data_IF_101813342568
#
_entry.id   IF_101813342568
#
_cell.length_a   1.000
_cell.length_b   1.000
_cell.length_c   1.000
_cell.angle_alpha   90.00
_cell.angle_beta   90.00
_cell.angle_gamma   90.00
#
_symmetry.space_group_name_H-M   'P 1'
#
loop_
_entity.id
_entity.type
_entity.pdbx_description
1 polymer ?
#
# COMPACT_ATOMS: atom_id res chain seq x y z
N UNK A 1 26.51 2.86 3.34
CA UNK A 1 25.63 1.52 3.47
C UNK A 1 25.25 1.82 5.34
N UNK A 2 26.29 1.70 5.92
CA UNK A 2 25.92 2.03 7.51
C UNK A 2 24.57 2.70 7.49
N UNK A 3 24.33 4.06 7.27
CA UNK A 3 23.34 4.69 7.43
C UNK A 3 21.32 4.13 7.15
N UNK A 4 21.40 3.21 5.68
CA UNK A 4 20.93 2.99 5.24
C UNK A 4 20.04 1.56 6.01
N UNK A 5 21.18 0.62 6.64
CA UNK A 5 21.05 -0.46 7.47
C UNK A 5 20.79 -0.35 8.83
N UNK A 6 21.16 1.00 9.26
CA UNK A 6 20.70 1.71 10.89
C UNK A 6 19.54 1.77 10.83
N UNK A 7 18.85 2.34 9.46
CA UNK A 7 17.43 2.99 9.31
C UNK A 7 16.78 1.74 9.35
N UNK A 8 16.92 0.87 8.72
CA UNK A 8 16.21 -0.22 8.48
C UNK A 8 15.96 -0.94 9.59
N UNK A 9 16.66 -1.59 10.44
CA UNK A 9 16.90 -1.42 11.68
C UNK A 9 16.38 -1.45 12.92
N UNK A 10 15.94 0.37 12.46
CA UNK A 10 15.49 1.09 13.69
C UNK A 10 14.07 0.89 13.02
N UNK A 11 13.42 0.89 11.65
CA UNK A 11 12.19 0.78 10.77
C UNK A 11 11.64 -0.62 11.49
N UNK A 12 12.37 -1.75 11.32
CA UNK A 12 11.96 -3.33 11.69
C UNK A 12 11.49 -3.25 13.20
N UNK A 13 12.56 -2.76 14.25
CA UNK A 13 12.14 -2.66 15.53
C UNK A 13 11.19 -1.73 16.04
N UNK A 14 10.93 -0.82 15.57
CA UNK A 14 9.68 0.05 15.57
C UNK A 14 8.73 -0.51 15.28
N UNK A 15 8.11 -1.33 14.14
CA UNK A 15 7.10 -1.94 13.78
C UNK A 15 6.99 -3.41 14.67
N UNK A 16 7.91 -4.03 14.85
CA UNK A 16 7.73 -4.88 15.85
C UNK A 16 7.05 -4.35 17.61
N UNK A 17 7.74 -2.94 17.55
CA UNK A 17 7.46 -2.32 18.97
C UNK A 17 6.31 -1.91 18.96
N UNK A 18 5.47 -1.38 17.92
CA UNK A 18 4.16 -0.65 17.60
C UNK A 18 2.94 -1.78 16.75
N UNK A 19 3.64 -3.05 16.98
CA UNK A 19 2.68 -4.10 17.06
C UNK A 19 1.74 -4.27 15.55
N UNK A 20 2.95 -3.64 14.38
CA UNK A 20 2.49 -3.66 13.55
C UNK A 20 2.67 -5.04 12.52
N UNK A 21 3.64 -5.83 13.20
CA UNK A 21 3.98 -7.63 12.53
C UNK A 21 2.89 -8.36 13.32
N UNK A 22 2.36 -7.88 14.01
CA UNK A 22 1.20 -8.72 14.68
C UNK A 22 -0.48 -8.29 14.07
N UNK A 23 -0.22 -7.34 14.04
CA UNK A 23 -1.34 -6.79 13.03
C UNK A 23 -1.91 -7.43 11.16
N UNK A 24 -0.07 -7.48 10.90
CA UNK A 24 -0.30 -8.03 9.65
C UNK A 24 -0.92 -9.13 9.46
N UNK A 25 -0.67 -10.17 10.94
CA UNK A 25 -0.60 -11.66 10.87
C UNK A 25 -2.10 -11.70 10.99
N UNK A 26 -2.66 -10.73 11.84
CA UNK A 26 -4.19 -10.86 12.06
C UNK A 26 -4.67 -10.46 10.48
N UNK A 27 -4.44 -9.65 10.01
CA UNK A 27 -4.86 -9.19 8.68
C UNK A 27 -5.32 -10.52 7.61
N UNK A 28 -3.97 -11.37 7.61
CA UNK A 28 -4.11 -12.49 6.67
C UNK A 28 -4.92 -13.16 7.42
N UNK A 29 -4.59 -13.70 8.63
CA UNK A 29 -6.12 -14.51 8.96
C UNK A 29 -7.55 -14.22 8.90
N UNK A 30 -7.77 -12.41 9.01
CA UNK A 30 -9.22 -12.41 8.56
C UNK A 30 -9.48 -12.64 6.99
N UNK A 31 -8.56 -12.22 6.47
CA UNK A 31 -8.72 -12.92 4.76
C UNK A 31 -8.98 -14.67 4.57
N UNK A 32 -7.85 -15.35 5.08
CA UNK A 32 -8.35 -16.85 5.36
C UNK A 32 -10.06 -17.06 5.95
N UNK A 33 -9.70 -16.51 7.25
CA UNK A 33 -11.17 -16.27 7.36
C UNK A 33 -12.20 -16.14 6.36
N UNK A 34 -12.45 -15.29 5.73
CA UNK A 34 -13.34 -14.99 4.46
C UNK A 34 -13.14 -15.82 3.35
N UNK A 35 -11.74 -16.55 3.08
CA UNK A 35 -11.75 -17.31 1.52
C UNK A 35 -11.58 -18.57 1.93
N UNK A 36 -11.44 -19.37 2.89
CA UNK A 36 -11.38 -20.63 3.47
C UNK A 36 -13.18 -21.45 3.36
N UNK A 37 -14.06 -20.60 4.05
CA UNK A 37 -15.74 -21.15 3.44
C UNK A 37 -15.76 -20.96 2.35
N UNK A 38 -14.93 -20.07 1.25
CA UNK A 38 -15.69 -20.44 0.05
C UNK A 38 -15.44 -21.57 -0.59
N UNK A 39 -16.32 -21.43 -2.12
CA UNK A 39 -16.46 -22.81 -2.38
C UNK A 39 -15.27 -22.89 -3.88
N UNK A 40 -14.04 -23.27 -4.19
CA UNK A 40 -13.34 -23.00 -5.00
C UNK A 40 -13.61 -22.16 -6.15
N UNK A 41 -15.11 -22.56 -6.58
CA UNK A 41 -15.21 -21.95 -8.29
C UNK A 41 -15.23 -20.61 -7.36
N UNK A 42 -15.71 -19.78 -6.34
CA UNK A 42 -15.74 -18.52 -5.77
C UNK A 42 -14.61 -17.70 -5.07
N UNK A 43 -13.50 -18.55 -4.70
CA UNK A 43 -12.25 -18.06 -4.44
C UNK A 43 -11.51 -17.07 -5.69
N UNK A 44 -11.19 -17.94 -6.61
CA UNK A 44 -10.50 -16.45 -7.64
C UNK A 44 -11.27 -15.46 -8.10
N UNK A 45 -12.30 -15.92 -7.89
CA UNK A 45 -12.96 -14.31 -8.18
C UNK A 45 -13.57 -13.67 -7.03
N UNK A 46 -12.88 -13.90 -5.79
CA UNK A 46 -13.00 -12.93 -4.58
C UNK A 46 -11.21 -12.83 -4.63
N UNK A 47 -10.78 -13.00 -4.52
CA UNK A 47 -8.97 -13.27 -4.90
C UNK A 47 -8.48 -11.41 -5.19
N UNK A 48 -8.75 -11.12 -5.96
CA UNK A 48 -8.31 -9.57 -6.72
C UNK A 48 -9.11 -8.72 -5.55
N UNK A 49 -10.14 -8.70 -4.91
CA UNK A 49 -11.22 -7.60 -4.19
C UNK A 49 -10.06 -7.69 -2.29
N UNK A 50 -9.81 -9.17 -2.61
CA UNK A 50 -9.32 -9.39 -1.07
C UNK A 50 -8.04 -8.65 -1.22
N UNK A 51 -6.92 -9.40 -1.99
CA UNK A 51 -5.73 -8.28 -2.30
C UNK A 51 -5.80 -7.14 -2.10
N UNK A 52 -6.94 -6.47 -2.74
CA UNK A 52 -6.76 -4.87 -3.08
C UNK A 52 -6.76 -4.23 -1.57
N UNK A 53 -8.34 -5.40 -0.54
CA UNK A 53 -8.31 -5.13 0.54
C UNK A 53 -6.80 -4.83 1.51
N UNK A 54 -6.32 -6.20 0.80
CA UNK A 54 -4.85 -5.94 2.15
C UNK A 54 -3.86 -5.19 1.82
N UNK A 55 -3.96 -4.93 0.43
CA UNK A 55 -3.29 -2.99 -0.13
C UNK A 55 -3.84 -2.26 0.42
N UNK A 56 -4.98 -2.27 0.70
CA UNK A 56 -5.70 -0.90 1.38
C UNK A 56 -4.90 -1.09 2.92
N UNK A 57 -5.50 -2.06 3.40
CA UNK A 57 -5.14 -2.52 5.05
C UNK A 57 -3.66 -1.68 5.26
N UNK A 58 -2.16 -2.69 4.95
CA UNK A 58 -0.82 -2.31 4.82
C UNK A 58 -0.78 -1.23 4.22
N UNK A 59 -0.76 -1.24 3.00
CA UNK A 59 -0.44 0.02 2.18
C UNK A 59 -0.99 1.31 2.69
N UNK A 60 -2.56 1.34 2.60
CA UNK A 60 -2.88 2.69 3.26
C UNK A 60 -2.50 3.09 4.81
N UNK A 61 -3.14 2.01 5.64
CA UNK A 61 -3.51 2.67 7.21
C UNK A 61 -2.01 2.23 7.81
N UNK A 62 -1.40 1.57 7.72
CA UNK A 62 -0.09 0.41 8.58
C UNK A 62 1.04 1.91 8.20
N UNK A 63 0.98 2.50 7.37
CA UNK A 63 2.15 3.56 6.78
C UNK A 63 1.76 5.01 7.46
N UNK A 64 -0.13 5.38 7.20
CA UNK A 64 -0.37 6.33 8.28
C UNK A 64 -0.20 6.18 9.52
N UNK A 65 -0.27 5.14 9.91
CA UNK A 65 -0.35 4.64 11.62
C UNK A 65 0.99 4.79 12.01
N UNK A 66 1.63 4.39 11.19
CA UNK A 66 3.32 4.48 11.72
C UNK A 66 3.89 5.88 11.79
N UNK A 67 3.34 6.91 10.87
CA UNK A 67 3.80 8.16 10.82
C UNK A 67 3.18 9.02 11.82
N UNK A 68 1.57 8.61 12.65
CA UNK A 68 1.12 8.71 13.96
C UNK A 68 1.98 8.58 15.02
N UNK A 69 2.26 7.12 15.05
CA UNK A 69 3.04 6.73 16.27
C UNK A 69 4.23 7.34 16.14
N UNK A 70 5.24 7.74 15.45
CA UNK A 70 6.30 8.27 14.76
C UNK A 70 6.48 10.29 15.68
N UNK A 71 4.88 10.67 15.07
CA UNK A 71 4.13 12.52 15.82
C UNK A 71 4.26 12.07 17.24
N UNK A 72 3.84 11.19 17.72
CA UNK A 72 3.22 10.80 19.09
C UNK A 72 4.39 10.78 19.81
N UNK A 73 5.16 9.83 19.44
CA UNK A 73 6.55 9.65 20.54
C UNK A 73 7.57 10.58 20.22
N UNK A 74 7.49 11.41 19.06
CA UNK A 74 8.68 12.69 19.08
C UNK A 74 9.70 12.14 18.48
N UNK A 75 9.84 10.75 17.54
CA UNK A 75 10.69 10.26 16.95
C UNK A 75 10.91 10.77 16.00
N UNK A 76 9.61 11.47 14.81
CA UNK A 76 10.09 12.06 13.61
C UNK A 76 10.80 13.20 14.00
N UNK A 77 10.87 14.11 15.43
CA UNK A 77 11.41 14.95 15.42
C UNK A 77 13.13 14.68 15.68
N UNK A 78 13.55 13.43 16.18
CA UNK A 78 14.85 12.89 16.47
C UNK A 78 15.26 12.49 15.10
N UNK A 79 14.53 12.44 14.33
CA UNK A 79 14.97 11.45 12.83
C UNK A 79 15.21 12.79 12.29
N UNK A 80 14.66 13.63 11.50
CA UNK A 80 14.99 15.31 11.75
C UNK A 80 16.65 15.78 12.05
N UNK A 81 16.44 15.89 13.25
CA UNK A 81 17.89 16.41 13.89
C UNK A 81 19.10 15.57 13.40
N UNK A 82 19.07 13.85 12.75
CA UNK A 82 20.10 12.83 12.27
C UNK A 82 20.61 13.31 10.83
N UNK A 83 21.65 12.85 10.27
CA UNK A 83 21.94 13.24 9.01
C UNK A 83 20.70 12.29 8.00
N UNK A 84 20.33 11.83 8.39
CA UNK A 84 19.21 10.71 7.48
C UNK A 84 18.46 11.47 6.46
N UNK A 85 18.83 11.42 5.01
CA UNK A 85 18.04 11.87 3.81
C UNK A 85 16.46 11.62 4.34
N UNK A 86 15.38 12.06 3.57
CA UNK A 86 13.95 12.07 3.04
C UNK A 86 14.11 10.65 2.41
N UNK A 87 14.40 10.62 1.67
CA UNK A 87 13.95 9.78 0.40
C UNK A 87 14.91 7.84 0.98
N UNK A 88 16.09 8.52 2.14
CA UNK A 88 16.36 6.82 3.04
C UNK A 88 15.26 6.59 4.00
N UNK A 89 15.15 7.40 4.72
CA UNK A 89 13.84 7.46 5.83
C UNK A 89 12.53 6.42 4.97
N UNK A 90 12.00 7.26 3.81
CA UNK A 90 10.83 6.87 2.95
C UNK A 90 10.86 5.56 2.38
N UNK A 91 12.34 5.63 1.48
CA UNK A 91 12.08 3.84 1.24
C UNK A 91 12.45 2.96 2.17
N UNK A 92 13.32 2.92 3.52
CA UNK A 92 13.05 1.76 4.45
C UNK A 92 12.03 1.79 4.57
N UNK A 93 10.97 2.67 4.85
CA UNK A 93 9.23 2.48 5.22
C UNK A 93 8.73 1.89 4.62
N UNK A 94 9.00 2.03 3.12
CA UNK A 94 8.22 1.87 2.21
C UNK A 94 8.70 0.09 2.06
N UNK A 95 9.74 -0.01 1.53
CA UNK A 95 10.59 -1.73 1.74
C UNK A 95 9.80 -2.62 3.09
N UNK A 96 9.75 -2.23 4.16
CA UNK A 96 9.51 -3.22 4.71
C UNK A 96 8.13 -3.23 4.89
N UNK A 97 7.24 -2.12 5.10
CA UNK A 97 5.74 -2.37 4.72
C UNK A 97 5.20 -3.11 3.46
N UNK A 98 5.93 -2.93 2.47
CA UNK A 98 6.64 -3.63 1.44
C UNK A 98 6.04 -5.61 1.14
N UNK A 99 7.16 -5.35 2.05
CA UNK A 99 8.07 -7.01 2.36
C UNK A 99 6.78 -7.68 3.05
N UNK A 100 6.06 -6.67 4.13
CA UNK A 100 5.02 -7.89 5.21
C UNK A 100 3.71 -7.50 4.42
N UNK A 101 3.21 -6.97 3.48
CA UNK A 101 2.07 -6.85 2.39
C UNK A 101 2.39 -7.95 1.51
N UNK A 102 3.94 -7.85 0.79
CA UNK A 102 3.92 -9.57 -0.05
C UNK A 102 4.19 -10.29 0.63
N UNK A 103 4.65 -10.49 1.60
CA UNK A 103 4.44 -12.11 2.79
C UNK A 103 3.38 -12.26 3.17
N UNK A 104 2.54 -11.38 3.45
CA UNK A 104 1.13 -11.38 3.77
C UNK A 104 0.01 -12.29 2.79
N UNK A 105 0.00 -11.38 1.76
CA UNK A 105 -1.00 -12.03 0.55
C UNK A 105 -0.40 -12.96 -0.18
N UNK A 106 1.04 -13.30 0.00
CA UNK A 106 1.64 -14.72 -0.90
C UNK A 106 1.27 -15.83 0.48
N UNK A 107 1.22 -15.68 1.53
CA UNK A 107 0.48 -16.89 2.37
C UNK A 107 -0.99 -17.04 2.42
N UNK A 108 -1.38 -16.00 2.03
CA UNK A 108 -3.10 -16.05 2.29
C UNK A 108 -3.25 -16.54 0.95
N UNK A 109 -2.94 -16.34 -0.71
CA UNK A 109 -3.23 -16.08 -1.82
C UNK A 109 -3.06 -18.48 -1.48
N UNK A 110 -1.65 -18.64 -0.98
CA UNK A 110 -1.12 -19.88 -1.26
C UNK A 110 -1.88 -20.95 -0.66
N UNK A 111 -2.57 -20.65 0.66
CA UNK A 111 -3.03 -20.69 1.51
C UNK A 111 -4.32 -21.47 0.75
N UNK A 112 -5.42 -20.48 -0.15
CA UNK A 112 -6.24 -20.69 -0.23
C UNK A 112 -6.79 -20.66 -1.53
N UNK A 113 -5.46 -20.79 -2.54
CA UNK A 113 -5.55 -21.25 -3.78
C UNK A 113 -4.52 -22.36 -4.33
N UNK A 114 -3.64 -23.00 -3.59
CA UNK A 114 -1.90 -23.10 -3.57
C UNK A 114 -1.47 -22.73 -4.61
N UNK A 115 -1.26 -23.47 -5.74
CA UNK A 115 -0.30 -22.52 -6.25
C UNK A 115 -0.54 -22.66 -7.88
N UNK A 116 -1.82 -22.54 -8.24
CA UNK A 116 -2.77 -22.33 -9.23
C UNK A 116 -2.99 -20.81 -9.50
N UNK A 117 -2.07 -19.80 -9.96
CA UNK A 117 -1.83 -18.55 -9.78
C UNK A 117 -0.98 -18.45 -10.83
N UNK A 118 -0.98 -16.93 -11.62
CA UNK A 118 -0.13 -16.48 -12.34
C UNK A 118 0.96 -15.65 -11.53
N UNK A 119 2.11 -16.06 -11.36
CA UNK A 119 3.16 -15.20 -9.82
C UNK A 119 3.15 -13.96 -10.46
N UNK A 120 3.24 -13.18 -12.04
CA UNK A 120 4.41 -12.59 -12.94
C UNK A 120 3.15 -11.00 -12.56
N UNK A 121 1.72 -11.53 -12.74
CA UNK A 121 0.79 -10.27 -13.03
C UNK A 121 0.45 -10.61 -11.25
N UNK A 122 0.42 -11.33 -10.44
CA UNK A 122 0.32 -11.79 -9.00
C UNK A 122 1.47 -10.24 -8.34
N UNK A 123 2.65 -10.74 -8.39
CA UNK A 123 3.63 -10.01 -7.58
C UNK A 123 3.58 -8.21 -8.43
N UNK A 124 3.62 -7.97 -9.67
CA UNK A 124 3.63 -6.91 -10.23
C UNK A 124 2.37 -6.37 -9.70
N UNK A 125 1.43 -6.70 -10.11
CA UNK A 125 0.22 -6.25 -9.28
C UNK A 125 0.10 -5.38 -8.21
N UNK A 126 0.70 -6.45 -7.10
CA UNK A 126 0.84 -6.22 -5.46
C UNK A 126 2.10 -5.05 -5.21
N UNK A 127 3.14 -5.55 -5.96
CA UNK A 127 4.42 -4.76 -5.44
C UNK A 127 3.61 -3.24 -5.42
N UNK A 128 3.31 -3.06 -7.14
CA UNK A 128 3.15 -1.70 -7.52
C UNK A 128 1.60 -1.03 -6.78
N UNK A 129 0.70 -1.93 -6.77
CA UNK A 129 -0.59 -1.78 -5.57
C UNK A 129 -0.36 -0.90 -4.24
N UNK A 130 0.26 -1.85 -3.56
CA UNK A 130 0.95 -1.57 -2.48
C UNK A 130 1.94 -0.34 -2.33
N UNK A 131 2.81 0.15 -3.38
CA UNK A 131 3.59 0.97 -3.38
C UNK A 131 2.46 2.43 -3.19
N UNK A 132 1.94 2.52 -4.11
CA UNK A 132 0.81 3.30 -4.20
C UNK A 132 -0.38 3.83 -3.37
N UNK A 133 -0.60 2.91 -2.40
CA UNK A 133 -1.27 2.66 -1.16
C UNK A 133 -0.44 3.56 -0.50
N UNK A 134 0.75 3.36 -0.01
CA UNK A 134 1.93 3.20 0.84
C UNK A 134 2.27 4.94 0.98
N UNK A 135 2.23 5.48 -0.25
CA UNK A 135 2.48 6.75 -0.73
C UNK A 135 1.56 7.74 -0.61
N UNK A 136 0.09 7.71 -0.55
CA UNK A 136 -1.54 8.20 -0.49
C UNK A 136 -1.37 8.04 0.65
N UNK A 137 -1.35 6.70 1.42
CA UNK A 137 -1.51 6.96 2.69
C UNK A 137 -0.35 7.70 3.92
N UNK A 138 0.69 7.38 3.26
CA UNK A 138 2.00 8.47 4.07
C UNK A 138 1.72 10.04 4.18
N UNK A 139 1.18 10.26 2.01
CA UNK A 139 0.94 11.75 1.96
C UNK A 139 -0.40 12.64 2.74
N UNK A 140 -1.46 12.21 3.06
CA UNK A 140 -2.52 11.99 3.57
C UNK A 140 -2.22 12.29 5.28
N UNK A 141 -1.50 11.50 6.07
CA UNK A 141 -1.45 11.70 7.53
C UNK A 141 -0.67 12.76 8.00
N UNK A 142 0.12 12.77 6.61
CA UNK A 142 1.21 14.46 6.82
C UNK A 142 0.07 15.89 7.74
N UNK A 143 -0.50 15.82 7.32
CA UNK A 143 -1.31 17.08 7.63
C UNK A 143 -1.69 17.38 8.86
N UNK A 144 -2.33 16.06 9.73
CA UNK A 144 -3.05 15.72 10.64
C UNK A 144 -2.44 15.61 12.28
N UNK A 145 -2.57 15.93 13.38
CA UNK A 145 -2.12 15.57 13.90
C UNK A 145 -2.94 14.25 14.93
N UNK A 146 -3.93 14.27 14.55
CA UNK A 146 -4.79 13.06 15.49
C UNK A 146 -5.18 12.04 14.42
N UNK A 147 -5.50 10.82 14.68
CA UNK A 147 -5.56 9.48 13.59
C UNK A 147 -6.67 10.05 13.40
N UNK A 148 -7.98 10.51 14.30
CA UNK A 148 -9.18 10.51 14.15
C UNK A 148 -9.94 10.68 12.60
N UNK A 149 -8.89 12.36 12.73
CA UNK A 149 -9.37 13.03 11.67
C UNK A 149 -8.95 12.97 10.27
N UNK A 150 -7.94 12.32 10.46
CA UNK A 150 -7.21 11.87 9.59
C UNK A 150 -8.57 10.65 9.39
N UNK A 151 -8.68 9.88 9.95
CA UNK A 151 -9.20 8.89 9.55
C UNK A 151 -11.05 8.99 8.22
N UNK A 152 -11.70 10.04 8.78
CA UNK A 152 -12.22 10.41 8.43
C UNK A 152 -12.40 11.42 7.15
N UNK A 153 -11.04 11.89 6.88
CA UNK A 153 -10.48 12.63 5.79
C UNK A 153 -9.87 11.54 5.19
N UNK A 154 -9.32 10.80 5.23
CA UNK A 154 -8.68 9.64 4.53
C UNK A 154 -9.25 8.82 3.92
N UNK A 155 -11.23 8.50 4.26
CA UNK A 155 -12.06 7.73 3.68
C UNK A 155 -12.26 8.31 2.02
N UNK A 156 -12.27 9.69 1.48
CA UNK A 156 -12.21 10.53 0.56
C UNK A 156 -11.38 9.90 -0.04
N UNK A 157 -9.41 9.62 -0.53
CA UNK A 157 -8.64 9.22 -1.05
C UNK A 157 -8.57 7.84 -1.07
N UNK A 158 -8.86 7.23 0.02
CA UNK A 158 -9.12 5.53 -0.40
C UNK A 158 -10.18 5.33 -1.09
N UNK A 159 -11.24 5.92 -1.06
CA UNK A 159 -12.78 5.12 -1.64
C UNK A 159 -12.11 5.86 -3.55
N UNK A 160 -11.58 6.92 -4.17
CA UNK A 160 -11.06 7.04 -5.09
C UNK A 160 -10.06 5.96 -5.16
N UNK A 161 -9.00 5.78 -5.28
CA UNK A 161 -8.36 4.71 -4.63
C UNK A 161 -8.33 2.78 -5.04
N UNK A 162 -9.66 2.55 -4.36
CA UNK A 162 -10.00 1.06 -4.02
C UNK A 162 -11.45 1.49 -4.71
N UNK A 163 -12.25 2.13 -4.37
CA UNK A 163 -13.80 1.98 -4.63
C UNK A 163 -13.81 1.66 -6.20
N UNK A 164 -13.46 3.25 -6.85
CA UNK A 164 -13.39 3.53 -8.55
C UNK A 164 -13.28 2.51 -8.97
N UNK A 165 -11.91 1.98 -8.80
CA UNK A 165 -11.20 0.51 -9.31
C UNK A 165 -11.83 -0.59 -9.27
N UNK A 166 -12.59 -1.09 -8.03
CA UNK A 166 -13.60 -1.97 -8.14
C UNK A 166 -14.94 -1.63 -8.82
N UNK A 167 -15.17 -0.60 -8.98
CA UNK A 167 -16.87 -0.52 -10.11
C UNK A 167 -16.51 -0.64 -11.17
N UNK A 168 -15.17 -0.22 -11.67
CA UNK A 168 -14.57 -0.56 -13.29
C UNK A 168 -14.87 -2.19 -13.30
N UNK A 169 -13.36 -3.03 -12.13
CA UNK A 169 -13.50 -4.63 -12.48
C UNK A 169 -14.56 -5.32 -12.59
N UNK A 170 -15.47 -5.08 -11.49
CA UNK A 170 -16.96 -5.58 -11.26
C UNK A 170 -17.83 -5.36 -12.11
N UNK A 171 -17.56 -4.35 -13.21
CA UNK A 171 -18.60 -4.43 -14.48
C UNK A 171 -19.68 -3.32 -14.13
N UNK A 172 -19.95 -3.05 -12.46
CA UNK A 172 -20.71 -2.15 -12.06
C UNK A 172 -20.66 -0.21 -12.74
N UNK A 173 -19.40 -0.15 -13.37
CA UNK A 173 -19.44 1.08 -13.70
C UNK A 173 -18.05 1.36 -14.65
N UNK A 174 -18.55 0.61 -16.27
CA UNK A 174 -17.36 1.21 -17.26
C UNK A 174 -17.36 2.20 -17.89
N UNK A 175 -16.63 2.77 -17.45
CA UNK A 175 -15.81 4.40 -17.78
C UNK A 175 -14.43 4.41 -18.14
N UNK A 176 -14.03 5.09 -19.37
CA UNK A 176 -12.80 5.09 -19.73
C UNK A 176 -12.15 6.24 -18.81
N UNK A 177 -12.86 6.91 -17.88
CA UNK A 177 -11.94 7.90 -17.03
C UNK A 177 -11.68 7.30 -15.99
N UNK A 178 -12.18 6.32 -15.26
CA UNK A 178 -11.44 5.13 -14.16
C UNK A 178 -10.15 5.34 -14.72
N UNK A 179 -9.99 5.04 -15.90
CA UNK A 179 -7.97 4.51 -16.52
C UNK A 179 -7.50 5.87 -15.75
N UNK A 180 -7.67 6.93 -15.04
CA UNK A 180 -6.96 7.69 -14.74
C UNK A 180 -6.72 7.49 -13.23
N UNK A 181 -7.60 6.10 -12.50
CA UNK A 181 -7.23 5.82 -10.93
C UNK A 181 -5.95 5.23 -11.32
N UNK A 182 -4.68 5.46 -10.61
CA UNK A 182 -3.34 4.30 -11.33
C UNK A 182 -3.22 3.09 -10.30
N UNK A 183 -4.17 3.03 -9.15
CA UNK A 183 -4.79 1.02 -8.94
C UNK A 183 -5.62 0.67 -9.67
N UNK A 184 -5.99 1.15 -10.44
CA UNK A 184 -7.02 0.29 -11.56
C UNK A 184 -5.95 -0.82 -12.66
N UNK A 185 -4.76 -0.20 -12.78
CA UNK A 185 -3.88 -1.36 -13.05
C UNK A 185 -3.19 -2.53 -12.56
N UNK A 186 -2.95 -1.81 -11.25
CA UNK A 186 -2.43 -3.15 -9.86
C UNK A 186 -3.87 -4.00 -9.86
N UNK A 187 -5.10 -3.60 -10.33
CA UNK A 187 -6.30 -4.12 -9.72
C UNK A 187 -6.54 -5.43 -10.96
N UNK A 188 -6.03 -4.23 -12.61
CA UNK A 188 -6.23 -5.74 -13.64
C UNK A 188 -5.21 -6.65 -13.55
N UNK A 189 -4.17 -6.44 -13.30
CA UNK A 189 -2.56 -7.39 -13.14
C UNK A 189 -3.26 -8.67 -12.23
N UNK A 190 -3.89 -8.49 -11.02
CA UNK A 190 -4.58 -9.02 -10.00
C UNK A 190 -5.25 -9.88 -10.72
N UNK A 191 -6.94 -9.90 -11.31
CA UNK A 191 -7.38 -10.19 -11.93
C UNK A 191 -6.98 -11.03 -12.89
N UNK A 192 -5.71 -10.56 -13.81
CA UNK A 192 -5.05 -11.78 -14.86
C UNK A 192 -4.57 -12.72 -14.21
N UNK A 193 -3.64 -12.51 -12.52
CA UNK A 193 -2.91 -13.61 -11.78
C UNK A 193 -3.98 -15.05 -11.73
N UNK A 194 -5.53 -14.44 -11.26
CA UNK A 194 -6.41 -15.70 -11.41
C UNK A 194 -7.35 -15.85 -12.45
N UNK A 195 -6.94 -15.76 -13.78
CA UNK A 195 -7.39 -16.04 -14.67
C UNK A 195 -8.90 -15.38 -15.09
N UNK A 196 -9.03 -14.40 -14.16
CA UNK A 196 -10.58 -13.55 -14.05
C UNK A 196 -10.29 -12.35 -15.82
N UNK A 197 -9.57 -12.13 -16.38
CA UNK A 197 -8.97 -10.90 -17.24
C UNK A 197 -8.06 -11.43 -18.15
N UNK A 198 -8.13 -11.33 -19.20
CA UNK A 198 -7.24 -11.61 -20.33
C UNK A 198 -6.70 -9.95 -20.58
N UNK A 199 -5.48 -9.72 -20.42
CA UNK A 199 -5.25 -8.55 -20.67
C UNK A 199 -4.68 -8.27 -21.96
N UNK A 200 -5.10 -6.90 -22.72
CA UNK A 200 -4.25 -7.04 -24.29
C UNK A 200 -2.83 -6.37 -23.84
N UNK A 201 -2.32 -6.35 -24.76
CA UNK A 201 -0.41 -5.88 -24.83
C UNK A 201 -0.82 -4.12 -24.34
N UNK A 202 -1.33 -3.78 -24.41
CA UNK A 202 -1.77 -2.28 -24.30
C UNK A 202 -2.06 -2.08 -23.09
N UNK A 203 -3.00 -2.96 -22.48
CA UNK A 203 -3.38 -2.82 -21.03
C UNK A 203 -2.28 -3.45 -20.15
N UNK A 204 -1.29 -4.53 -20.49
CA UNK A 204 -0.37 -4.73 -19.75
C UNK A 204 0.62 -3.16 -19.44
N UNK A 205 0.61 -2.79 -20.37
CA UNK A 205 1.75 -1.84 -20.34
C UNK A 205 1.23 -0.15 -19.99
N UNK A 206 -0.31 -0.78 -19.84
CA UNK A 206 -0.68 0.93 -18.94
C UNK A 206 -0.41 0.34 -17.53
N UNK A 207 -0.97 -0.45 -17.58
CA UNK A 207 -1.40 -1.52 -16.10
C UNK A 207 0.08 -1.38 -15.11
N UNK A 208 1.36 -1.02 -15.75
CA UNK A 208 2.58 -1.11 -15.67
C UNK A 208 3.15 0.26 -15.42
N UNK A 209 3.34 1.14 -16.37
CA UNK A 209 4.13 2.34 -16.68
C UNK A 209 3.36 3.42 -15.92
N UNK A 210 1.40 3.35 -16.05
CA UNK A 210 0.82 4.60 -15.55
C UNK A 210 1.13 4.15 -13.63
N UNK A 211 1.16 3.15 -13.17
CA UNK A 211 1.30 3.33 -11.79
C UNK A 211 2.58 3.41 -11.19
N UNK A 212 3.64 3.18 -12.32
CA UNK A 212 4.99 4.21 -12.16
C UNK A 212 5.25 5.13 -12.14
N UNK A 213 4.16 5.91 -13.10
CA UNK A 213 4.65 7.24 -13.09
C UNK A 213 3.36 7.73 -11.91
N UNK A 214 2.53 7.32 -11.37
CA UNK A 214 1.99 7.46 -10.19
C UNK A 214 3.01 7.34 -9.15
N UNK A 215 3.85 6.37 -9.05
CA UNK A 215 4.95 6.97 -7.77
C UNK A 215 6.18 7.78 -7.95
N UNK A 216 6.12 7.93 -9.21
CA UNK A 216 6.93 9.13 -8.96
C UNK A 216 6.17 10.18 -8.69
N UNK A 217 5.30 10.66 -9.05
CA UNK A 217 4.21 11.71 -9.04
C UNK A 217 3.90 11.59 -7.34
N UNK A 218 3.90 10.52 -6.76
CA UNK A 218 3.21 11.10 -5.54
C UNK A 218 4.79 10.76 -4.23
N UNK A 219 5.93 10.20 -4.84
CA UNK A 219 6.91 10.29 -3.88
C UNK A 219 7.41 11.60 -4.08
N UNK A 220 7.25 12.40 -5.54
CA UNK A 220 7.78 14.58 -5.07
C UNK A 220 6.73 14.89 -4.42
N UNK A 221 5.28 14.47 -4.54
CA UNK A 221 4.67 15.46 -3.26
C UNK A 221 4.51 14.72 -1.78
N UNK A 222 4.96 13.51 -1.91
CA UNK A 222 5.44 13.15 -0.14
C UNK A 222 6.88 14.25 -0.01
N UNK A 223 7.94 14.48 -0.90
CA UNK A 223 8.93 14.74 -0.47
C UNK A 223 8.57 16.46 -0.63
N UNK A 224 7.40 16.73 -0.74
CA UNK A 224 7.67 18.25 -1.14
C UNK A 224 6.33 18.33 0.42
N UNK A 225 5.34 17.71 0.96
CA UNK A 225 4.64 17.98 1.96
C UNK A 225 5.26 17.37 3.19
N UNK A 226 6.05 16.84 2.99
CA UNK A 226 6.82 15.96 4.37
C UNK A 226 7.88 17.59 4.65
N UNK A 227 8.38 18.24 3.38
CA UNK A 227 9.18 19.68 4.25
C UNK A 227 8.15 20.44 4.65
N UNK A 228 7.27 20.55 4.27
CA UNK A 228 5.90 21.48 4.66
C UNK A 228 5.48 21.39 5.83
N UNK A 229 4.99 20.05 6.22
CA UNK A 229 3.93 19.96 7.50
C UNK A 229 4.94 19.51 8.53
N UNK A 230 6.01 18.45 8.65
CA UNK A 230 7.04 18.11 9.19
C UNK A 230 8.12 18.96 9.44
N UNK A 231 8.99 19.51 8.72
CA UNK A 231 9.73 20.05 9.19
C UNK A 231 9.89 21.40 9.44
N UNK A 232 9.26 22.39 8.40
CA UNK A 232 9.11 23.82 8.97
C UNK A 232 8.53 24.06 9.87
N UNK A 233 7.56 23.05 10.79
CA UNK A 233 6.72 22.57 11.76
C UNK A 233 7.52 22.56 13.11
N UNK A 234 8.72 21.79 12.99
CA UNK A 234 10.15 21.44 14.34
C UNK A 234 10.50 22.20 13.82
N UNK A 235 10.77 23.01 13.59
CA UNK A 235 11.77 24.59 13.83
C UNK A 235 13.13 24.24 12.77
N UNK A 236 12.76 23.67 11.45
CA UNK A 236 14.11 23.42 10.57
C UNK A 236 13.33 24.76 9.76
N UNK A 237 14.76 26.12 9.66
CA UNK A 237 14.66 26.87 8.37
C UNK A 237 14.57 26.46 7.04
#
# INVERSE_FOLDING_TARGET
MKRLTSALRLEVTLQVRQKFLHAAVFSGLIWLAVLLPMSHALRPIAEPYILLGDIAIIGFFFIGGSVFFEKQERTLGAVISTPLRFWEYLCVKLAVLLGVSVLVALIVVSAAHGFAYRPLPLLTGLVLGTLLMLLVGFITSLPFSSVSDWFMSATGPLAVMTGLPVLYFSGVWVSPVLYLIPTLGPLLLLGEAFDQVTLAPWQVAYAVLYPLAGLVVLFLVARALFGHYVVARSGGM
#
